data_IF_573570344509
#
_entry.id   IF_573570344509
#
_cell.length_a   1.000
_cell.length_b   1.000
_cell.length_c   1.000
_cell.angle_alpha   90.00
_cell.angle_beta   90.00
_cell.angle_gamma   90.00
#
_symmetry.space_group_name_H-M   'P 1'
#
loop_
_entity.id
_entity.type
_entity.pdbx_description
1 polymer ?
#
# COMPACT_ATOMS: atom_id res chain seq x y z
N UNK A 1 37.03 -8.61 -23.24
CA UNK A 1 35.67 -8.91 -22.52
C UNK A 1 34.69 -7.39 -22.38
N UNK A 2 33.52 -7.02 -22.76
CA UNK A 2 33.11 -6.45 -22.48
C UNK A 2 32.75 -6.13 -21.09
N UNK A 3 32.99 -4.65 -20.82
CA UNK A 3 32.61 -4.65 -19.20
C UNK A 3 30.70 -4.90 -18.89
N UNK A 4 30.39 -5.88 -17.99
CA UNK A 4 28.85 -5.58 -18.15
C UNK A 4 28.34 -4.59 -18.04
N UNK A 5 27.02 -4.02 -18.21
CA UNK A 5 26.73 -2.78 -17.91
C UNK A 5 26.51 -2.52 -16.72
N UNK A 6 27.25 -3.19 -15.70
CA UNK A 6 27.59 -2.76 -14.44
C UNK A 6 27.10 -1.49 -13.82
N UNK A 7 27.08 -0.42 -14.27
CA UNK A 7 26.50 0.83 -13.93
C UNK A 7 25.10 0.91 -14.49
N UNK A 8 24.86 -0.09 -15.31
CA UNK A 8 23.37 0.42 -15.65
C UNK A 8 22.14 0.08 -14.98
N UNK A 9 21.57 0.96 -14.21
CA UNK A 9 20.14 0.94 -13.58
C UNK A 9 19.64 -0.30 -14.28
N UNK A 10 19.55 -1.08 -13.09
CA UNK A 10 18.31 -2.29 -13.68
C UNK A 10 17.19 -1.52 -13.91
N UNK A 11 16.30 -1.81 -14.87
CA UNK A 11 15.37 -1.57 -15.36
C UNK A 11 14.25 -1.74 -14.37
N UNK A 12 13.30 -0.59 -13.71
CA UNK A 12 12.46 -0.68 -12.61
C UNK A 12 11.52 -1.64 -13.22
N UNK A 13 11.23 -2.70 -12.32
CA UNK A 13 10.20 -3.67 -12.39
C UNK A 13 8.46 -3.38 -12.70
N UNK A 14 8.00 -3.59 -14.00
CA UNK A 14 6.23 -2.94 -13.71
C UNK A 14 5.85 -3.06 -11.76
N UNK A 15 5.08 -2.04 -11.94
CA UNK A 15 4.26 -2.24 -10.59
C UNK A 15 3.80 -3.46 -9.95
N UNK A 16 3.02 -4.31 -11.01
CA UNK A 16 2.45 -5.29 -10.45
C UNK A 16 3.62 -6.20 -10.02
N UNK A 17 4.96 -6.49 -10.58
CA UNK A 17 6.24 -7.08 -10.14
C UNK A 17 6.86 -6.60 -8.63
N UNK A 18 7.26 -5.16 -8.62
CA UNK A 18 7.29 -4.56 -7.08
C UNK A 18 7.12 -4.65 -6.24
N UNK A 19 7.71 -5.87 -5.29
CA UNK A 19 7.58 -6.72 -4.20
C UNK A 19 7.10 -5.00 -3.24
N UNK A 20 7.08 -3.87 -4.00
CA UNK A 20 6.77 -2.65 -2.72
C UNK A 20 5.11 -1.85 -3.45
N UNK A 21 4.55 -3.17 -4.33
CA UNK A 21 3.51 -2.76 -4.63
C UNK A 21 2.34 -3.29 -3.13
N UNK A 22 1.59 -2.03 -3.09
CA UNK A 22 0.37 -2.05 -1.81
C UNK A 22 -0.55 -3.52 -1.46
N UNK A 23 -0.63 -3.52 -3.11
CA UNK A 23 -1.59 -5.23 -3.19
C UNK A 23 -1.00 -6.23 -3.09
N UNK A 24 0.04 -6.49 -3.40
CA UNK A 24 1.12 -7.29 -2.97
C UNK A 24 1.48 -7.17 -1.42
N UNK A 25 2.02 -6.38 -1.24
CA UNK A 25 1.67 -6.60 0.43
C UNK A 25 0.70 -6.39 1.35
N UNK A 26 -0.41 -6.02 0.97
CA UNK A 26 -1.61 -6.45 1.80
C UNK A 26 -2.06 -8.32 1.44
N UNK A 27 -1.71 -8.70 0.78
CA UNK A 27 -2.39 -10.06 0.51
C UNK A 27 -0.97 -10.84 1.16
N UNK A 28 0.07 -10.11 1.50
CA UNK A 28 0.64 -11.25 1.81
C UNK A 28 0.82 -10.68 3.72
N UNK A 29 0.13 -9.70 3.86
CA UNK A 29 -0.58 -9.76 5.52
C UNK A 29 -1.46 -10.57 5.39
N UNK A 30 -3.04 -10.31 5.08
CA UNK A 30 -3.93 -11.55 4.89
C UNK A 30 -4.22 -12.86 4.86
N UNK A 31 -5.14 -13.19 5.45
CA UNK A 31 -5.05 -14.87 5.21
C UNK A 31 -5.74 -14.89 3.48
N UNK A 32 -5.36 -16.12 2.78
CA UNK A 32 -5.70 -16.29 1.59
C UNK A 32 -6.83 -16.01 1.14
N UNK A 33 -7.16 -15.47 0.09
CA UNK A 33 -8.49 -15.12 -0.60
C UNK A 33 -9.32 -13.98 0.09
N UNK A 34 -9.00 -13.36 1.51
CA UNK A 34 -9.81 -12.54 2.49
C UNK A 34 -9.80 -11.24 1.86
N UNK A 35 -8.71 -10.36 1.13
CA UNK A 35 -8.39 -9.03 0.49
C UNK A 35 -9.48 -8.96 0.20
N UNK A 36 -10.19 -7.49 0.56
CA UNK A 36 -11.24 -6.56 -0.56
C UNK A 36 -10.82 -5.32 -0.76
N UNK A 37 -10.73 -4.67 -1.28
CA UNK A 37 -10.21 -3.37 -1.45
C UNK A 37 -11.33 -2.88 -0.72
N UNK A 38 -11.34 -1.31 0.11
CA UNK A 38 -12.12 -0.42 0.22
C UNK A 38 -12.18 1.02 -1.13
N UNK A 39 -10.93 0.96 -1.36
CA UNK A 39 -10.36 1.78 -1.91
C UNK A 39 -10.09 1.37 -3.33
N UNK A 40 -10.26 2.83 -4.48
CA UNK A 40 -9.36 1.93 -5.37
C UNK A 40 -8.12 2.12 -5.75
N UNK A 41 -7.50 1.04 -6.58
CA UNK A 41 -5.98 1.50 -6.30
C UNK A 41 -5.86 2.85 -8.07
N UNK A 42 -5.68 3.37 -7.05
CA UNK A 42 -5.03 5.23 -8.18
C UNK A 42 -3.54 5.11 -7.49
N UNK A 43 -3.36 6.28 -7.85
CA UNK A 43 -1.86 6.76 -7.45
C UNK A 43 -1.95 8.10 -6.54
N UNK A 44 -2.99 8.16 -5.36
CA UNK A 44 -2.87 8.49 -4.21
C UNK A 44 -1.82 8.44 -3.54
N UNK A 45 -1.10 7.03 -3.52
CA UNK A 45 -0.48 6.40 -2.77
C UNK A 45 -0.47 5.83 -1.45
N UNK A 46 -1.83 5.49 -1.67
CA UNK A 46 -2.54 4.78 -0.36
C UNK A 46 -3.20 3.83 -1.11
N UNK A 47 -3.45 2.70 -0.01
CA UNK A 47 -4.50 1.72 -0.48
C UNK A 47 -4.97 1.09 0.79
N UNK A 48 -6.55 0.77 0.52
CA UNK A 48 -7.18 0.41 1.68
C UNK A 48 -7.82 -0.98 1.30
N UNK A 49 -7.89 -1.82 2.60
CA UNK A 49 -8.84 -3.21 1.73
C UNK A 49 -8.75 -3.59 3.39
N UNK A 50 -10.23 -4.58 3.42
CA UNK A 50 -10.69 -5.18 4.52
C UNK A 50 -9.92 -6.30 4.24
N UNK A 51 -10.15 -7.59 5.19
CA UNK A 51 -9.62 -8.86 4.97
C UNK A 51 -9.93 -9.28 6.19
N UNK A 52 -8.89 -10.98 6.66
CA UNK A 52 -8.80 -11.54 7.95
C UNK A 52 -7.22 -11.91 7.95
N UNK A 53 -6.88 -11.63 8.97
CA UNK A 53 -5.64 -12.31 9.88
C UNK A 53 -6.02 -13.12 10.90
N UNK A 54 -5.40 -14.80 10.62
CA UNK A 54 -5.51 -15.66 11.67
C UNK A 54 -7.06 -15.78 11.59
N UNK A 55 -8.09 -15.43 10.95
CA UNK A 55 -9.15 -15.54 10.80
C UNK A 55 -10.19 -14.53 11.25
N UNK A 56 -9.10 -13.52 11.76
CA UNK A 56 -10.26 -12.35 12.67
C UNK A 56 -10.02 -11.16 11.59
N UNK A 57 -11.52 -10.30 11.72
CA UNK A 57 -11.80 -9.44 10.52
C UNK A 57 -10.45 -8.08 11.18
N UNK A 58 -9.91 -7.79 10.40
CA UNK A 58 -9.13 -6.44 10.26
C UNK A 58 -9.43 -5.53 8.77
N UNK A 59 -9.08 -4.30 9.37
CA UNK A 59 -9.01 -3.32 8.09
C UNK A 59 -7.73 -2.56 8.23
N UNK A 60 -6.84 -3.19 7.19
CA UNK A 60 -5.28 -2.79 6.86
C UNK A 60 -5.44 -1.19 5.40
N UNK A 61 -4.26 -0.74 5.40
CA UNK A 61 -3.75 0.18 4.89
C UNK A 61 -2.76 0.20 4.77
N UNK A 62 -2.01 0.26 3.42
CA UNK A 62 -0.77 0.24 3.34
C UNK A 62 -0.23 1.29 2.22
N UNK A 63 0.87 1.86 2.52
CA UNK A 63 1.30 3.10 1.32
C UNK A 63 1.82 2.39 0.68
N UNK A 64 2.03 3.04 -0.94
CA UNK A 64 2.40 2.60 -2.41
C UNK A 64 3.91 3.48 -2.56
N UNK A 65 4.88 2.51 -2.45
CA UNK A 65 6.01 3.45 -2.47
C UNK A 65 6.61 3.55 -3.36
N UNK A 66 5.67 2.71 -4.31
CA UNK A 66 5.80 3.09 -6.31
C UNK A 66 5.18 4.46 -6.27
N UNK A 67 4.64 5.05 -5.99
CA UNK A 67 4.22 6.59 -5.65
C UNK A 67 5.04 7.41 -4.88
N UNK A 68 5.89 8.21 -5.89
CA UNK A 68 6.77 9.39 -4.78
C UNK A 68 7.34 8.75 -3.63
N UNK A 69 7.72 7.37 -3.65
CA UNK A 69 8.45 6.67 -2.88
C UNK A 69 7.89 6.73 -1.95
N UNK A 70 6.34 6.73 -1.48
CA UNK A 70 5.52 6.97 -0.23
C UNK A 70 5.10 8.31 0.21
N UNK A 71 5.69 9.50 -0.26
CA UNK A 71 5.47 10.53 0.42
C UNK A 71 3.89 10.94 0.19
N UNK A 72 3.30 11.54 1.16
CA UNK A 72 1.87 11.02 1.88
C UNK A 72 1.31 12.42 1.28
N UNK A 73 0.04 12.34 0.36
CA UNK A 73 -0.81 13.59 -0.14
C UNK A 73 -2.09 13.73 0.50
N UNK A 74 -2.71 14.83 0.29
CA UNK A 74 -4.02 14.90 0.96
C UNK A 74 -5.24 13.93 0.62
N UNK A 75 -4.68 13.22 -0.77
CA UNK A 75 -6.03 12.19 -0.90
C UNK A 75 -5.31 10.82 -0.33
N UNK A 76 -4.24 10.43 0.12
CA UNK A 76 -3.45 9.70 0.61
C UNK A 76 -4.09 9.69 2.13
N UNK A 77 -3.85 10.92 2.62
CA UNK A 77 -4.74 10.99 4.26
C UNK A 77 -6.01 10.87 4.09
N UNK A 78 -6.53 10.77 3.03
CA UNK A 78 -8.37 10.37 3.19
C UNK A 78 -8.15 9.22 3.24
N UNK A 79 -7.95 8.80 2.37
CA UNK A 79 -7.79 6.87 2.46
C UNK A 79 -7.52 6.45 3.60
N UNK A 80 -6.40 7.03 4.45
CA UNK A 80 -6.25 6.51 5.89
C UNK A 80 -7.34 6.91 6.84
N UNK A 81 -7.67 7.98 6.65
CA UNK A 81 -9.16 8.63 7.43
C UNK A 81 -10.24 7.55 7.07
N UNK A 82 -10.73 7.49 5.88
CA UNK A 82 -11.68 6.39 5.48
C UNK A 82 -11.31 5.02 6.40
N UNK A 83 -10.01 4.02 6.03
CA UNK A 83 -9.82 3.20 6.98
C UNK A 83 -10.13 3.03 8.08
N UNK A 84 -10.04 3.90 8.76
CA UNK A 84 -9.94 4.33 10.29
C UNK A 84 -11.34 4.66 10.66
N UNK A 85 -12.12 5.02 9.67
CA UNK A 85 -14.00 5.04 9.86
C UNK A 85 -14.67 3.97 9.89
N UNK A 86 -13.75 2.76 8.62
CA UNK A 86 -14.57 1.65 8.28
C UNK A 86 -14.33 0.78 9.61
N UNK A 87 -13.16 0.76 9.81
CA UNK A 87 -12.42 -0.22 11.37
C UNK A 87 -13.36 0.03 12.46
N UNK A 88 -13.52 1.53 12.64
CA UNK A 88 -14.32 1.62 13.94
C UNK A 88 -16.09 1.60 13.63
N UNK A 89 -16.41 1.65 12.77
CA UNK A 89 -17.76 1.02 12.21
C UNK A 89 -18.37 -0.24 12.39
N UNK A 90 -17.11 -1.20 12.46
CA UNK A 90 -16.83 -2.37 11.67
C UNK A 90 -16.28 -3.04 13.40
N UNK A 91 -15.49 -2.14 14.44
CA UNK A 91 -15.81 -2.50 15.57
C UNK A 91 -14.64 -3.41 15.32
N UNK A 92 -13.69 -3.61 14.39
CA UNK A 92 -12.31 -4.37 13.99
C UNK A 92 -11.35 -3.52 14.03
N UNK A 93 -9.93 -4.33 14.61
CA UNK A 93 -8.61 -3.18 14.81
C UNK A 93 -8.02 -3.37 12.91
N UNK A 94 -7.13 -2.00 13.24
CA UNK A 94 -6.87 -1.81 11.92
C UNK A 94 -4.97 -1.27 12.27
N UNK A 95 -4.78 -2.18 11.10
CA UNK A 95 -2.97 -2.41 10.62
C UNK A 95 -2.89 -1.24 9.44
N UNK A 96 -1.72 -0.86 9.77
CA UNK A 96 -0.98 0.41 8.86
C UNK A 96 0.67 -0.41 8.35
N UNK A 97 0.70 -0.46 7.21
CA UNK A 97 1.97 -1.40 6.69
C UNK A 97 2.38 0.32 6.12
N UNK A 98 3.63 1.21 6.58
CA UNK A 98 3.82 2.25 5.94
C UNK A 98 5.10 2.05 5.15
N UNK A 99 5.43 2.72 4.33
CA UNK A 99 6.81 3.45 3.78
C UNK A 99 6.40 4.81 3.69
N UNK A 100 7.02 5.40 4.24
CA UNK A 100 6.97 7.14 4.34
C UNK A 100 8.20 7.84 3.55
N UNK A 101 7.98 8.28 2.68
CA UNK A 101 8.42 9.60 1.55
C UNK A 101 8.67 10.48 2.28
N UNK A 102 7.70 10.63 3.15
CA UNK A 102 7.35 12.47 3.48
C UNK A 102 6.46 12.89 3.39
N UNK A 103 6.28 14.15 2.86
CA UNK A 103 5.19 14.67 2.73
C UNK A 103 4.99 14.87 1.32
N UNK A 104 3.82 15.29 0.74
CA UNK A 104 3.90 16.11 -0.85
C UNK A 104 3.95 17.49 -0.83
N UNK A 105 4.64 18.03 -1.25
CA UNK A 105 4.77 19.82 -1.25
C UNK A 105 4.09 20.29 -1.75
N UNK A 106 3.63 19.50 -3.06
CA UNK A 106 2.54 20.52 -4.09
C UNK A 106 0.95 19.91 -3.87
N UNK A 107 0.53 19.71 -2.47
CA UNK A 107 -0.71 19.19 -2.17
C UNK A 107 -0.72 20.35 -1.16
#
# INVERSE_FOLDING_TARGET
>A
MTAAPAQAKPAKLPREEDPRNPVARLTALLDDGTLELITPDDDSGMLAAIGQVQGNRVVAFCSDATVMGGAMGDLGCRVVVDAYHRALTDGVPIIGLWHSGGARLAE
#
